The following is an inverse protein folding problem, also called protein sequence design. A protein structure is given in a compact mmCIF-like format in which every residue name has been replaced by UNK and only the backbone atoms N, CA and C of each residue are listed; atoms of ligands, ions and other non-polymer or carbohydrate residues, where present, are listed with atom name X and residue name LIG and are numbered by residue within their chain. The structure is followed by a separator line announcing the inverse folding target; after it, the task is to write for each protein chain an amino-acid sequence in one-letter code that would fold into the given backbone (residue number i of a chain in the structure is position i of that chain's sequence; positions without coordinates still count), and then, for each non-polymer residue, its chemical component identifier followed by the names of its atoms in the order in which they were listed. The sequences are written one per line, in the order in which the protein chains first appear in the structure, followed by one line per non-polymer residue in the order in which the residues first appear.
data_IF_022830639367
#
_entry.id   IF_022830639367
#
_cell.length_a   1.000
_cell.length_b   1.000
_cell.length_c   1.000
_cell.angle_alpha   90.00
_cell.angle_beta   90.00
_cell.angle_gamma   90.00
#
_symmetry.space_group_name_H-M   'P 1'
#
loop_
_entity.id
_entity.type
_entity.pdbx_description
1 polymer ?
#
# COMPACT_ATOMS: atom_id res chain seq x y z
N UNK A 1 -15.53 14.41 10.19
CA UNK A 1 -16.84 13.67 9.86
C UNK A 1 -17.57 14.19 8.86
N UNK A 2 -18.23 15.31 9.56
CA UNK A 2 -19.47 16.04 9.07
C UNK A 2 -19.67 16.42 8.25
N UNK A 3 -18.39 17.49 7.78
CA UNK A 3 -18.31 18.25 6.42
C UNK A 3 -17.79 17.35 5.18
N UNK A 4 -17.72 15.69 6.04
CA UNK A 4 -17.15 15.14 4.34
C UNK A 4 -18.77 14.30 4.27
N UNK A 5 -19.88 13.96 5.05
CA UNK A 5 -21.28 13.74 4.92
C UNK A 5 -21.90 14.56 4.30
N UNK A 6 -21.47 16.38 4.37
CA UNK A 6 -21.85 17.56 3.87
C UNK A 6 -21.99 16.72 2.37
N UNK A 7 -20.85 17.06 2.20
CA UNK A 7 -20.41 16.26 0.44
C UNK A 7 -20.71 15.15 -0.45
N UNK A 8 -20.97 14.25 0.88
CA UNK A 8 -21.57 13.29 0.25
C UNK A 8 -22.98 13.68 -0.18
N UNK A 9 -24.09 14.07 0.55
CA UNK A 9 -24.98 14.23 0.97
C UNK A 9 -25.55 15.23 -0.14
N UNK A 10 -24.91 16.65 -0.24
CA UNK A 10 -24.63 17.81 -1.68
C UNK A 10 -24.41 17.05 -3.04
N UNK A 11 -24.26 15.42 -3.39
CA UNK A 11 -24.05 15.12 -4.17
C UNK A 11 -22.65 14.91 -5.06
N UNK A 12 -21.67 15.89 -4.33
CA UNK A 12 -20.29 16.28 -4.94
C UNK A 12 -19.70 15.39 -4.96
N UNK A 13 -19.61 13.92 -3.88
CA UNK A 13 -18.91 13.13 -3.67
C UNK A 13 -20.13 11.82 -3.44
N UNK A 14 -19.52 10.33 -4.24
CA UNK A 14 -20.40 9.55 -3.70
C UNK A 14 -20.13 8.27 -2.97
N UNK A 15 -18.36 8.90 -2.53
CA UNK A 15 -18.26 7.49 -1.26
C UNK A 15 -16.60 8.23 -1.10
N UNK A 16 -16.28 7.92 0.31
CA UNK A 16 -15.69 8.49 0.76
C UNK A 16 -14.27 7.76 0.70
N UNK A 17 -12.93 7.97 0.85
CA UNK A 17 -11.70 7.01 1.02
C UNK A 17 -10.72 7.99 2.29
N UNK A 18 -10.02 6.78 2.82
CA UNK A 18 -9.41 7.50 3.84
C UNK A 18 -7.38 6.77 3.45
N UNK A 19 -6.50 7.73 3.92
CA UNK A 19 -5.14 7.43 3.85
C UNK A 19 -4.62 7.88 4.41
N UNK A 20 -3.60 6.80 4.68
CA UNK A 20 -2.15 7.36 5.84
C UNK A 20 -2.48 7.39 6.92
N UNK A 21 -2.95 6.72 7.60
CA UNK A 21 -3.70 7.19 9.38
C UNK A 21 -3.43 5.66 10.21
N UNK A 22 -3.01 6.01 11.29
CA UNK A 22 -3.16 4.86 12.17
C UNK A 22 -4.54 4.25 12.70
N UNK A 23 -4.66 2.73 13.06
CA UNK A 23 -5.88 1.96 13.04
C UNK A 23 -6.85 2.41 13.81
N UNK A 24 -6.09 2.89 15.01
CA UNK A 24 -7.08 3.48 16.05
C UNK A 24 -7.82 4.73 15.30
N UNK A 25 -7.12 5.82 14.77
CA UNK A 25 -7.81 6.60 14.37
C UNK A 25 -8.81 6.37 12.78
N UNK A 26 -8.55 5.86 12.42
CA UNK A 26 -9.56 5.35 11.54
C UNK A 26 -10.66 4.85 12.16
N UNK A 27 -10.46 3.73 12.71
CA UNK A 27 -11.63 3.25 13.60
C UNK A 27 -12.74 4.25 14.30
N UNK A 28 -11.92 5.13 14.98
CA UNK A 28 -12.82 6.38 15.70
C UNK A 28 -13.73 7.33 14.72
N UNK A 29 -12.85 7.24 13.71
CA UNK A 29 -13.49 7.98 12.72
C UNK A 29 -14.92 7.68 12.30
N UNK A 30 -14.32 6.15 11.94
CA UNK A 30 -15.67 5.17 11.50
C UNK A 30 -16.58 4.87 12.70
N UNK A 31 -16.26 4.94 13.70
CA UNK A 31 -17.50 4.74 14.93
C UNK A 31 -18.11 6.21 14.97
N UNK A 32 -17.13 7.17 14.72
CA UNK A 32 -17.99 8.72 14.85
C UNK A 32 -18.98 8.94 14.04
N UNK A 33 -18.88 8.53 12.71
CA UNK A 33 -19.68 8.22 11.53
C UNK A 33 -20.86 7.63 11.70
N UNK A 34 -20.62 6.16 12.45
CA UNK A 34 -21.60 5.41 12.28
C UNK A 34 -22.70 6.07 13.69
N UNK A 35 -22.35 6.28 14.68
CA UNK A 35 -22.96 7.02 15.58
C UNK A 35 -23.52 8.45 15.39
N UNK A 36 -23.11 8.51 14.07
CA UNK A 36 -24.10 10.47 13.80
C UNK A 36 -24.76 9.58 12.56
N UNK A 37 -25.00 8.47 12.07
CA UNK A 37 -25.51 8.34 10.71
C UNK A 37 -25.01 8.99 9.29
N UNK A 38 -23.70 9.47 9.66
CA UNK A 38 -22.81 9.61 8.49
C UNK A 38 -22.43 8.72 7.59
N UNK A 39 -21.87 9.20 6.59
CA UNK A 39 -21.25 8.80 5.25
C UNK A 39 -19.80 8.27 6.15
N UNK A 40 -19.52 6.88 5.83
CA UNK A 40 -18.61 6.37 6.41
C UNK A 40 -17.41 6.30 5.13
N UNK A 41 -15.87 6.16 5.16
CA UNK A 41 -14.70 5.31 4.74
C UNK A 41 -15.34 4.40 4.05
N UNK A 42 -15.22 4.24 2.78
CA UNK A 42 -16.06 2.80 2.16
C UNK A 42 -14.14 2.03 1.26
N UNK A 43 -13.11 3.09 1.44
CA UNK A 43 -11.81 2.79 1.21
C UNK A 43 -10.69 2.77 1.74
N UNK A 44 -9.48 2.51 1.79
CA UNK A 44 -8.37 2.82 2.41
C UNK A 44 -6.99 2.89 1.38
N UNK A 45 -6.93 3.82 1.23
CA UNK A 45 -5.19 3.99 0.63
C UNK A 45 -4.06 4.30 1.44
N UNK A 46 -3.67 2.84 1.90
CA UNK A 46 -2.38 2.72 2.43
C UNK A 46 -1.06 2.22 1.69
N UNK A 47 -0.12 2.56 2.80
CA UNK A 47 1.19 1.72 2.21
C UNK A 47 1.30 0.31 2.65
N UNK A 48 1.31 -0.30 1.19
CA UNK A 48 1.49 -1.41 1.69
C UNK A 48 1.71 -2.50 0.17
N UNK A 49 2.55 -3.60 0.61
CA UNK A 49 3.97 -4.08 -0.52
C UNK A 49 4.53 -4.96 -0.25
N UNK A 50 4.98 -5.93 -0.51
CA UNK A 50 5.99 -7.25 -0.46
C UNK A 50 7.30 -6.65 0.53
N UNK A 51 7.74 -5.42 0.49
CA UNK A 51 9.03 -5.05 1.41
C UNK A 51 8.36 -4.11 2.68
N UNK A 52 6.67 -3.87 2.35
CA UNK A 52 6.69 -3.06 3.55
C UNK A 52 5.46 -3.83 4.19
N UNK A 53 5.04 -4.18 5.10
CA UNK A 53 3.77 -4.86 5.59
C UNK A 53 3.03 -4.36 6.96
N UNK A 54 3.72 -2.97 7.04
CA UNK A 54 2.96 -2.96 8.92
C UNK A 54 2.06 -2.61 8.96
N UNK A 55 1.03 -2.42 7.89
CA UNK A 55 -0.25 -1.85 8.38
C UNK A 55 -1.17 -3.75 8.62
N UNK A 56 -0.45 -4.72 8.28
CA UNK A 56 -0.93 -6.03 8.67
C UNK A 56 -1.21 -6.00 9.99
N UNK A 57 -0.64 -5.06 10.83
CA UNK A 57 -0.56 -5.57 12.25
C UNK A 57 -2.13 -5.16 12.83
N UNK A 58 -2.77 -3.86 12.30
CA UNK A 58 -3.43 -3.53 13.09
C UNK A 58 -4.66 -2.92 11.76
N UNK A 59 -4.24 -1.51 11.00
CA UNK A 59 -4.98 -0.99 9.84
C UNK A 59 -6.03 -2.04 8.87
N UNK A 60 -5.06 -2.91 8.30
CA UNK A 60 -5.74 -3.76 7.55
C UNK A 60 -7.09 -5.00 8.03
N UNK A 61 -6.82 -5.28 9.33
CA UNK A 61 -7.22 -5.82 10.14
C UNK A 61 -9.09 -5.41 10.24
N UNK A 62 -8.27 -4.15 10.93
CA UNK A 62 -9.96 -3.32 11.21
C UNK A 62 -10.53 -3.02 9.79
N UNK A 63 -9.86 -2.74 8.55
CA UNK A 63 -10.43 -2.62 7.07
C UNK A 63 -11.59 -3.72 7.15
N UNK A 64 -10.36 -4.50 7.37
CA UNK A 64 -11.68 -5.95 6.83
C UNK A 64 -12.89 -6.62 7.71
N UNK A 65 -12.54 -6.06 8.83
CA UNK A 65 -13.63 -6.18 9.75
C UNK A 65 -14.51 -5.49 9.56
N UNK A 66 -14.44 -4.24 9.40
CA UNK A 66 -15.76 -2.89 8.74
C UNK A 66 -15.49 -3.00 7.27
N UNK A 67 -15.75 -3.86 6.71
CA UNK A 67 -15.89 -4.00 4.99
C UNK A 67 -15.00 -3.12 3.84
N UNK A 68 -14.39 -2.52 4.40
CA UNK A 68 -13.47 -1.45 3.90
C UNK A 68 -12.64 -2.00 2.70
N UNK A 69 -12.62 -1.27 1.61
CA UNK A 69 -11.45 -1.84 0.24
C UNK A 69 -10.23 -1.56 0.55
N UNK A 70 -9.19 -2.46 0.30
CA UNK A 70 -7.68 -1.92 0.51
C UNK A 70 -7.47 -0.88 -1.16
N UNK A 71 -7.13 -0.23 -1.11
CA UNK A 71 -6.49 0.58 -2.36
C UNK A 71 -5.48 0.94 -2.33
N UNK A 72 -3.98 0.16 -2.09
CA UNK A 72 -2.92 0.53 -1.45
C UNK A 72 -1.96 1.55 -2.71
N UNK A 73 -1.38 2.54 -2.30
CA UNK A 73 -0.14 3.07 -3.23
C UNK A 73 1.25 2.54 -2.85
N UNK A 74 2.24 2.75 -3.77
CA UNK A 74 3.68 1.86 -4.09
C UNK A 74 3.57 0.44 -4.16
N UNK A 75 2.64 -0.13 -4.63
CA UNK A 75 2.38 -1.85 -4.40
C UNK A 75 4.24 -2.24 -5.45
N UNK A 76 4.49 -1.60 -6.15
CA UNK A 76 6.02 -1.82 -6.63
C UNK A 76 7.10 -1.56 -5.72
N UNK A 77 7.05 -1.04 -4.46
CA UNK A 77 7.89 -0.27 -4.03
C UNK A 77 8.85 0.65 -4.69
N UNK A 78 8.10 1.43 -5.16
CA UNK A 78 8.95 2.97 -6.03
C UNK A 78 10.05 1.70 -7.20
N UNK A 79 9.34 0.28 -7.42
CA UNK A 79 9.94 0.05 -8.52
C UNK A 79 11.38 -0.91 -7.81
N UNK A 80 11.57 -0.76 -6.71
CA UNK A 80 12.49 -2.19 -6.21
C UNK A 80 11.78 -3.92 -6.80
N UNK A 81 10.45 -3.83 -7.19
CA UNK A 81 9.74 -5.00 -6.98
C UNK A 81 9.82 -5.07 -8.96
N UNK A 82 10.08 -4.94 -9.26
CA UNK A 82 10.35 -4.34 -10.72
C UNK A 82 12.33 -4.89 -11.82
N UNK A 83 12.45 -5.12 -10.94
CA UNK A 83 14.35 -5.84 -11.19
C UNK A 83 15.00 -6.71 -10.45
N UNK A 84 16.05 -7.23 -10.31
CA UNK A 84 16.75 -8.31 -10.25
C UNK A 84 17.51 -7.31 -8.61
N UNK A 85 17.70 -5.98 -8.96
CA UNK A 85 18.88 -5.01 -8.66
C UNK A 85 18.20 -3.97 -7.73
N UNK A 86 19.07 -3.69 -6.59
CA UNK A 86 18.32 -2.94 -5.48
C UNK A 86 18.60 -1.52 -6.15
N UNK A 87 19.66 -1.01 -6.83
CA UNK A 87 20.24 0.07 -7.71
C UNK A 87 19.66 0.10 -9.17
N UNK A 88 18.96 1.06 -9.40
CA UNK A 88 19.02 1.24 -11.02
C UNK A 88 19.45 2.74 -11.44
N UNK A 89 19.94 3.08 -12.23
CA UNK A 89 20.21 4.30 -12.81
C UNK A 89 18.91 4.86 -13.61
N UNK A 90 18.00 5.09 -12.86
CA UNK A 90 17.04 5.73 -13.65
C UNK A 90 16.88 7.22 -13.04
N UNK A 91 15.94 7.97 -13.99
CA UNK A 91 15.54 9.84 -13.57
C UNK A 91 14.89 9.17 -12.26
N UNK A 92 14.23 8.37 -11.71
CA UNK A 92 13.39 8.52 -10.57
C UNK A 92 14.25 8.25 -9.76
N UNK A 93 14.87 7.10 -9.39
CA UNK A 93 16.16 6.82 -8.62
C UNK A 93 16.93 7.66 -8.04
N UNK A 94 17.28 8.40 -9.05
CA UNK A 94 18.41 9.89 -8.44
C UNK A 94 17.30 11.04 -8.18
N UNK A 95 15.90 11.37 -7.97
CA UNK A 95 15.44 12.69 -7.80
C UNK A 95 14.31 12.11 -7.00
N UNK A 96 13.57 11.05 -6.66
CA UNK A 96 12.59 10.78 -5.65
C UNK A 96 13.10 10.36 -4.37
N UNK A 97 13.00 11.31 -3.57
CA UNK A 97 14.01 11.83 -2.13
C UNK A 97 12.56 11.17 -1.57
N UNK A 98 11.26 10.94 -1.72
CA UNK A 98 10.12 9.84 -0.92
C UNK A 98 10.31 8.20 -1.15
N UNK A 99 11.15 8.16 -2.20
CA UNK A 99 11.15 6.52 -2.31
C UNK A 99 12.34 6.31 -1.61
N UNK A 100 13.27 6.78 -1.67
CA UNK A 100 14.91 7.36 -1.23
C UNK A 100 14.87 6.92 0.22
N UNK A 101 13.80 7.73 0.95
CA UNK A 101 13.61 7.92 2.62
C UNK A 101 12.81 6.54 3.06
N UNK A 102 12.08 5.78 1.95
CA UNK A 102 11.10 4.42 2.84
C UNK A 102 12.23 3.49 2.13
N UNK A 103 12.93 3.08 1.56
CA UNK A 103 13.31 1.99 1.07
C UNK A 103 14.89 1.87 0.52
N UNK A 104 15.95 2.73 0.52
CA UNK A 104 17.04 3.01 0.58
C UNK A 104 17.88 2.23 1.31
N UNK A 105 17.34 2.51 2.57
CA UNK A 105 18.07 2.19 3.68
C UNK A 105 18.31 0.21 4.11
N UNK A 106 17.17 0.11 3.59
CA UNK A 106 17.09 -1.32 3.69
C UNK A 106 17.15 -2.66 2.95
N UNK A 107 18.15 -2.41 1.95
CA UNK A 107 18.54 -2.82 1.02
C UNK A 107 18.94 -4.19 1.48
N UNK A 108 19.80 -4.08 2.41
CA UNK A 108 20.16 -5.90 3.29
C UNK A 108 19.21 -6.88 3.52
N UNK A 109 17.90 -5.92 3.95
CA UNK A 109 16.85 -6.93 4.46
C UNK A 109 16.00 -6.66 3.55
N UNK A 110 15.81 -6.79 2.27
CA UNK A 110 14.81 -6.34 1.24
C UNK A 110 14.98 -7.02 0.11
N UNK A 111 16.08 -7.28 -0.07
CA UNK A 111 16.94 -7.88 -1.19
C UNK A 111 16.70 -9.54 -1.31
N UNK A 112 16.26 -10.15 -0.08
CA UNK A 112 15.79 -11.98 0.21
C UNK A 112 14.45 -11.72 -0.70
N UNK A 113 13.49 -10.60 -0.47
CA UNK A 113 12.26 -10.90 -1.07
C UNK A 113 12.34 -10.33 -2.74
N UNK A 114 13.40 -9.69 -2.86
CA UNK A 114 13.41 -9.02 -4.73
C UNK A 114 13.65 -10.35 -4.92
N UNK A 115 14.60 -11.08 -4.19
CA UNK A 115 15.25 -12.39 -5.03
C UNK A 115 14.42 -13.48 -5.64
N UNK A 116 13.71 -13.75 -4.45
CA UNK A 116 12.16 -14.62 -4.69
C UNK A 116 11.01 -14.25 -5.65
N UNK A 117 11.06 -12.59 -5.35
CA UNK A 117 10.33 -12.03 -6.52
C UNK A 117 10.60 -12.52 -8.17
N UNK A 118 12.02 -12.56 -8.20
CA UNK A 118 12.64 -12.92 -9.48
C UNK A 118 12.75 -14.32 -10.08
N UNK A 119 12.61 -14.93 -8.69
CA UNK A 119 12.49 -16.82 -9.36
C UNK A 119 11.19 -16.53 -9.41
N UNK A 120 10.29 -16.33 -9.12
CA UNK A 120 8.77 -16.85 -9.28
C UNK A 120 8.46 -16.03 -10.48
N UNK A 121 9.05 -15.13 -11.21
CA UNK A 121 8.66 -14.33 -11.88
C UNK A 121 9.62 -15.43 -13.49
N UNK A 122 10.46 -15.87 -13.01
CA UNK A 122 11.40 -16.95 -13.74
C UNK A 122 10.26 -18.07 -14.28
N UNK A 123 9.94 -18.40 -13.01
CA UNK A 123 8.80 -20.27 -12.90
C UNK A 123 7.93 -19.31 -13.71
N UNK A 124 7.03 -18.71 -13.56
CA UNK A 124 5.78 -18.35 -13.91
C UNK A 124 5.87 -18.07 -15.49
N UNK A 125 7.37 -17.41 -16.34
CA UNK A 125 8.02 -16.98 -17.50
C UNK A 125 6.88 -15.43 -17.69
N UNK A 126 6.74 -14.70 -16.53
CA UNK A 126 6.16 -13.32 -16.09
C UNK A 126 7.22 -12.15 -16.01
N UNK A 127 6.89 -10.98 -16.47
CA UNK A 127 7.83 -10.16 -15.78
C UNK A 127 7.40 -10.01 -14.10
N UNK A 128 8.56 -9.19 -13.33
CA UNK A 128 8.62 -9.37 -11.50
C UNK A 128 7.69 -8.17 -11.10
N UNK A 129 7.33 -7.09 -12.04
CA UNK A 129 5.68 -6.47 -11.26
C UNK A 129 4.24 -7.56 -11.05
N UNK A 130 4.26 -8.14 -12.26
CA UNK A 130 3.19 -8.89 -12.23
C UNK A 130 3.29 -10.00 -10.81
N UNK A 131 4.27 -10.63 -10.98
CA UNK A 131 3.92 -11.27 -9.31
C UNK A 131 3.58 -10.19 -8.06
N UNK A 132 4.86 -9.30 -8.13
CA UNK A 132 4.05 -7.96 -7.01
C UNK A 132 2.68 -7.64 -6.85
N UNK A 133 2.41 -7.56 -8.55
CA UNK A 133 0.86 -7.25 -8.40
C UNK A 133 -0.28 -8.19 -8.15
N UNK A 134 0.08 -9.94 -8.29
CA UNK A 134 -0.48 -10.98 -8.32
C UNK A 134 -0.73 -11.16 -6.89
N UNK A 135 0.36 -11.05 -6.12
CA UNK A 135 0.36 -11.14 -4.77
C UNK A 135 -0.93 -10.25 -3.74
N UNK A 136 -0.56 -8.82 -4.38
CA UNK A 136 -1.69 -7.97 -3.88
C UNK A 136 -3.43 -8.52 -4.10
N UNK A 137 -4.06 -9.19 -5.09
CA UNK A 137 -4.72 -9.60 -5.03
C UNK A 137 -5.00 -10.73 -4.13
N UNK A 138 -4.25 -11.90 -4.25
CA UNK A 138 -4.16 -12.57 -3.22
C UNK A 138 -4.45 -12.35 -1.61
N UNK A 139 -3.88 -11.35 -1.26
CA UNK A 139 -4.26 -10.97 0.39
C UNK A 139 -4.88 -9.20 0.27
N UNK A 140 -6.32 -9.81 -1.09
CA UNK A 140 -7.08 -9.52 -0.65
C UNK A 140 -7.40 -7.86 -0.84
N UNK A 141 -6.79 -7.17 -1.32
CA UNK A 141 -6.61 -6.10 -2.17
C UNK A 141 -7.49 -5.65 -3.13
N UNK A 142 -8.00 -4.63 -3.46
CA UNK A 142 -9.43 -4.40 -4.15
C UNK A 142 -8.63 -3.93 -5.55
N UNK A 143 -7.75 -2.76 -5.61
CA UNK A 143 -7.27 -2.24 -6.38
C UNK A 143 -5.86 -1.54 -5.74
N UNK A 144 -4.95 -2.29 -6.36
CA UNK A 144 -3.64 -1.48 -5.68
C UNK A 144 -3.67 0.03 -7.04
N UNK A 145 -2.47 0.85 -6.37
CA UNK A 145 -2.32 2.18 -7.47
C UNK A 145 -1.24 2.33 -8.29
N UNK A 146 -1.31 1.79 -8.70
CA UNK A 146 0.02 1.46 -10.25
C UNK A 146 0.40 2.70 -10.87
N UNK A 147 1.26 3.54 -11.08
CA UNK A 147 1.92 4.70 -11.29
C UNK A 147 2.73 4.18 -12.56
N UNK A 148 2.40 4.46 -14.02
CA UNK A 148 2.86 4.32 -15.16
C UNK A 148 3.62 5.63 -15.84
N UNK A 149 4.95 5.58 -16.18
CA UNK A 149 5.54 6.83 -17.25
C UNK A 149 5.55 6.51 -18.45
N UNK A 150 4.62 4.69 -19.02
CA UNK A 150 4.47 4.61 -20.41
C UNK A 150 2.84 3.64 -20.52
N UNK A 151 3.07 4.00 -21.27
CA UNK A 151 1.46 2.60 -21.95
C UNK A 151 1.86 1.36 -21.09
N UNK A 152 2.68 0.86 -21.87
CA UNK A 152 3.23 -0.38 -21.76
C UNK A 152 3.24 -1.03 -20.41
N UNK A 153 3.49 0.01 -19.17
CA UNK A 153 3.23 -0.50 -17.61
C UNK A 153 2.26 -0.71 -17.45
N UNK A 154 1.33 -0.15 -17.71
CA UNK A 154 -0.56 -0.33 -17.56
C UNK A 154 -0.74 -1.52 -17.98
N UNK A 155 -0.23 -2.00 -19.62
CA UNK A 155 -0.67 -3.55 -20.31
C UNK A 155 0.07 -4.43 -19.28
N UNK A 156 1.21 -4.34 -18.89
CA UNK A 156 2.17 -5.25 -17.96
C UNK A 156 1.20 -5.70 -16.71
N UNK A 157 1.06 -4.59 -16.01
CA UNK A 157 0.23 -4.43 -14.64
C UNK A 157 -1.23 -4.98 -15.25
N UNK A 158 -1.93 -4.78 -15.96
CA UNK A 158 -2.88 -5.53 -16.28
C UNK A 158 -2.79 -7.04 -16.57
N UNK A 159 -2.17 -7.45 -17.44
CA UNK A 159 -1.78 -8.82 -17.47
C UNK A 159 -1.03 -9.54 -16.29
N UNK A 160 -0.86 -8.95 -14.91
CA UNK A 160 -0.84 -9.29 -13.35
C UNK A 160 -2.18 -10.19 -13.11
N UNK A 161 -3.28 -10.15 -13.76
CA UNK A 161 -4.43 -10.70 -13.18
C UNK A 161 -4.35 -12.01 -13.69
N UNK A 162 -4.03 -12.25 -14.28
CA UNK A 162 -4.04 -13.69 -15.22
C UNK A 162 -2.76 -14.62 -14.28
N UNK A 163 -1.91 -14.03 -13.40
CA UNK A 163 -0.88 -14.79 -12.57
C UNK A 163 -1.88 -15.41 -11.41
N UNK A 164 -1.40 -16.81 -11.16
CA UNK A 164 -2.46 -17.29 -10.01
C UNK A 164 -1.23 -17.93 -9.05
N UNK A 165 -0.76 -17.30 -8.24
CA UNK A 165 -0.34 -17.16 -7.07
C UNK A 165 -0.70 -18.73 -6.31
N UNK A 166 -0.02 -19.47 -6.15
CA UNK A 166 -0.08 -20.67 -4.77
C UNK A 166 -0.09 -19.79 -3.66
N UNK A 167 -0.61 -20.83 -2.65
CA UNK A 167 -0.15 -20.11 -1.18
C UNK A 167 1.26 -20.72 -0.49
N UNK A 168 1.65 -21.82 -1.34
CA UNK A 168 2.93 -21.92 -1.03
C UNK A 168 3.66 -20.94 -2.05
N UNK A 169 3.35 -20.21 -2.71
CA UNK A 169 4.28 -18.88 -3.38
C UNK A 169 3.91 -18.17 -2.80
N UNK A 170 3.58 -17.90 -2.17
CA UNK A 170 2.69 -16.91 -0.99
C UNK A 170 3.70 -16.88 -0.04
N UNK A 171 3.28 -17.94 0.58
CA UNK A 171 4.28 -17.85 2.13
C UNK A 171 6.00 -17.94 1.67
N UNK A 172 6.26 -18.23 0.31
CA UNK A 172 7.93 -18.51 0.00
C UNK A 172 8.20 -17.19 0.00
N UNK A 173 7.69 -16.10 -0.59
CA UNK A 173 7.27 -14.56 -0.87
C UNK A 173 7.52 -13.98 0.44
N UNK A 174 6.65 -14.46 1.48
CA UNK A 174 6.41 -13.74 2.43
C UNK A 174 7.52 -13.67 3.94
N UNK A 175 8.38 -14.93 3.90
CA UNK A 175 8.78 -16.14 4.63
C UNK A 175 10.34 -14.63 4.97
N UNK A 176 10.99 -14.22 4.38
CA UNK A 176 12.04 -13.35 4.58
C UNK A 176 11.60 -12.03 5.12
N UNK A 177 10.45 -11.82 5.27
CA UNK A 177 9.47 -10.10 5.50
C UNK A 177 10.49 -10.26 7.05
N UNK A 178 11.12 -9.19 7.20
CA UNK A 178 11.48 -8.48 8.60
C UNK A 178 10.79 -6.94 8.59
N UNK A 179 10.34 -6.77 10.02
CA UNK A 179 9.47 -5.46 10.04
C UNK A 179 10.18 -4.45 10.17
N UNK A 180 9.55 -3.33 9.56
CA UNK A 180 10.06 -1.87 8.96
C UNK A 180 9.97 -0.68 9.94
N UNK A 181 10.40 0.26 10.62
CA UNK A 181 9.94 1.20 11.16
C UNK A 181 8.82 1.60 10.21
N UNK A 182 7.90 2.33 10.72
CA UNK A 182 7.06 3.33 10.21
C UNK A 182 7.39 4.70 9.33
N UNK A 183 7.08 4.77 8.01
CA UNK A 183 7.64 5.53 6.94
C UNK A 183 7.00 6.18 6.29
N UNK A 184 7.06 7.74 6.08
CA UNK A 184 6.15 8.51 5.34
C UNK A 184 4.78 9.22 5.89
N UNK A 185 3.43 9.07 5.74
CA UNK A 185 2.95 9.96 6.48
C UNK A 185 2.65 10.40 7.81
N UNK A 186 2.73 8.91 8.29
CA UNK A 186 2.38 8.34 9.95
C UNK A 186 3.57 8.12 10.64
N UNK A 187 4.80 8.54 10.21
CA UNK A 187 5.77 8.00 10.49
C UNK A 187 6.14 9.03 11.95
N UNK A 188 5.42 9.86 12.43
CA UNK A 188 4.85 10.92 13.52
C UNK A 188 3.63 10.57 13.89
N UNK A 189 3.62 10.25 15.41
CA UNK A 189 2.70 10.62 16.42
C UNK A 189 2.77 11.57 17.09
N UNK A 190 1.76 12.49 17.53
CA UNK A 190 1.55 13.32 18.36
C UNK A 190 1.55 12.25 19.76
N UNK A 191 2.54 13.15 20.79
CA UNK A 191 2.36 12.49 22.06
C UNK A 191 0.73 12.27 22.54
N UNK A 192 -0.01 12.92 22.17
CA UNK A 192 -1.46 12.95 22.80
C UNK A 192 -1.95 12.09 21.77
N UNK A 193 -1.80 11.66 20.76
CA UNK A 193 -2.67 10.73 19.55
C UNK A 193 -3.52 12.00 18.41
N UNK A 194 -3.14 13.12 19.38
CA UNK A 194 -4.28 13.83 18.05
C UNK A 194 -3.18 14.58 16.90
N UNK A 195 -3.00 13.83 16.07
CA UNK A 195 -2.38 14.92 15.16
C UNK A 195 -3.61 16.34 14.69
N UNK A 196 -3.17 17.30 15.27
CA UNK A 196 -3.70 18.48 14.66
C UNK A 196 -3.17 19.25 13.68
N UNK A 197 -3.99 19.33 12.84
CA UNK A 197 -3.66 20.25 11.46
C UNK A 197 -3.11 21.69 11.35
N UNK A 198 -3.43 21.74 12.57
CA UNK A 198 -3.78 23.66 12.52
C UNK A 198 -2.49 24.35 13.81
N UNK A 199 -1.99 23.38 14.39
CA UNK A 199 -0.41 24.15 15.06
C UNK A 199 0.07 24.81 14.34
N UNK A 200 0.41 26.12 14.26
CA UNK A 200 0.42 26.91 13.54
C UNK A 200 1.81 27.23 14.66
N UNK A 201 3.15 26.74 14.47
CA UNK A 201 3.91 27.07 14.55
C UNK A 201 4.80 28.50 14.96
#
# INVERSE_FOLDING_TARGET
MEALNELVQAGKVRALGASAMYGYQFYNMQLCARDHGWARFEAMQNHYNLLYREDERELIPICRQMGVSLTPYSPLAAGHLTRPTWNADTLRSRADRVAMGKYDRMEAQDMPIVARVHELAEKYNVKMQQIALAWHWKKGVASPIVGATRAQYLDDAVGALEVKLTDEDIAYLEEPYLTHRIVGAIDHNSADGVMLLDEKK
#
